data_IF_729410558778
#
_entry.id   IF_729410558778
#
_cell.length_a   1.000
_cell.length_b   1.000
_cell.length_c   1.000
_cell.angle_alpha   90.00
_cell.angle_beta   90.00
_cell.angle_gamma   90.00
#
_symmetry.space_group_name_H-M   'P 1'
#
loop_
_entity.id
_entity.type
_entity.pdbx_description
1 polymer ?
#
# COMPACT_ATOMS: atom_id res chain seq x y z
N UNK A 1 2.35 -16.05 5.81
CA UNK A 1 3.02 -14.70 6.50
C UNK A 1 2.44 -13.82 7.45
N UNK A 2 1.73 -14.66 8.58
CA UNK A 2 1.49 -13.82 9.57
C UNK A 2 1.57 -13.16 10.41
N UNK A 3 1.63 -12.19 11.13
CA UNK A 3 1.88 -10.62 11.93
C UNK A 3 3.29 -10.21 11.28
N UNK A 4 3.46 -9.65 9.72
CA UNK A 4 4.53 -9.58 9.09
C UNK A 4 3.83 -8.14 8.73
N UNK A 5 4.70 -6.93 8.47
CA UNK A 5 4.27 -5.84 8.01
C UNK A 5 5.36 -5.74 6.61
N UNK A 6 4.70 -4.99 5.47
CA UNK A 6 5.26 -4.85 4.78
C UNK A 6 5.21 -3.72 3.89
N UNK A 7 5.99 -3.08 3.45
CA UNK A 7 6.19 -1.76 2.40
C UNK A 7 6.10 -1.91 1.07
N UNK A 8 5.09 -1.57 0.02
CA UNK A 8 5.06 -1.42 -1.19
C UNK A 8 5.19 0.09 -1.29
N UNK A 9 6.87 0.53 -2.26
CA UNK A 9 6.95 1.97 -2.26
C UNK A 9 5.98 1.37 -3.78
N UNK A 10 5.33 2.32 -4.55
CA UNK A 10 4.69 1.94 -5.95
C UNK A 10 3.15 1.98 -5.56
N UNK A 11 3.06 1.08 -5.01
CA UNK A 11 1.85 -0.19 -4.62
C UNK A 11 0.27 0.82 -5.13
N UNK A 12 0.32 1.78 -5.69
CA UNK A 12 -1.15 2.43 -6.25
C UNK A 12 -1.45 1.65 -7.13
N UNK A 13 -0.51 1.31 -8.22
CA UNK A 13 -1.15 0.81 -9.39
C UNK A 13 -0.25 -0.77 -9.93
N UNK A 14 -0.81 -1.07 -11.01
CA UNK A 14 0.36 -2.12 -11.58
C UNK A 14 0.55 -3.08 -11.47
N UNK A 15 1.78 -3.76 -11.03
CA UNK A 15 2.38 -4.79 -10.14
C UNK A 15 2.56 -4.22 -8.63
N UNK A 16 2.59 -3.09 -8.41
CA UNK A 16 2.22 -2.74 -6.85
C UNK A 16 1.41 -2.88 -6.27
N UNK A 17 0.16 -2.78 -7.25
CA UNK A 17 -1.28 -3.09 -7.12
C UNK A 17 -1.50 -4.37 -6.64
N UNK A 18 -0.96 -5.37 -7.40
CA UNK A 18 -0.94 -6.55 -7.07
C UNK A 18 -0.47 -7.42 -5.81
N UNK A 19 0.77 -6.89 -5.71
CA UNK A 19 1.40 -7.30 -4.67
C UNK A 19 0.95 -7.02 -3.42
N UNK A 20 0.34 -6.09 -3.02
CA UNK A 20 -0.60 -5.40 -2.37
C UNK A 20 -1.56 -6.53 -2.08
N UNK A 21 -2.54 -6.56 -2.78
CA UNK A 21 -3.60 -7.31 -2.73
C UNK A 21 -2.95 -8.99 -2.11
N UNK A 22 -2.30 -9.83 -2.77
CA UNK A 22 -1.55 -10.72 -2.52
C UNK A 22 -0.72 -11.03 -1.69
N UNK A 23 -0.33 -9.78 -0.92
CA UNK A 23 0.06 -10.10 0.82
C UNK A 23 -1.45 -9.55 1.66
N UNK A 24 -2.00 -9.05 1.36
CA UNK A 24 -2.78 -8.65 2.38
C UNK A 24 -3.66 -10.23 2.48
N UNK A 25 -3.96 -10.80 1.08
CA UNK A 25 -4.76 -12.22 1.27
C UNK A 25 -3.72 -13.36 1.72
N UNK A 26 -2.29 -12.82 2.26
CA UNK A 26 -1.62 -13.92 3.24
C UNK A 26 -1.67 -13.58 4.53
N UNK A 27 -2.59 -12.54 4.39
CA UNK A 27 -2.62 -12.12 6.05
C UNK A 27 -1.53 -11.34 6.87
N UNK A 28 -0.66 -10.63 6.02
CA UNK A 28 0.28 -9.36 6.43
C UNK A 28 -0.34 -7.99 5.93
N UNK A 29 0.37 -7.29 7.09
CA UNK A 29 -0.24 -5.84 7.11
C UNK A 29 0.36 -4.44 6.37
N UNK A 30 -0.21 -4.35 5.12
CA UNK A 30 0.48 -4.12 4.20
C UNK A 30 0.33 -2.24 4.44
N UNK A 31 1.61 -1.29 4.36
CA UNK A 31 1.58 0.07 4.09
C UNK A 31 2.32 0.16 2.52
N UNK A 32 1.37 1.02 1.85
CA UNK A 32 2.03 1.31 0.51
C UNK A 32 1.70 2.35 0.36
N UNK A 33 2.76 3.02 -0.52
CA UNK A 33 2.66 4.82 -0.73
C UNK A 33 3.09 4.80 -2.82
N UNK A 34 2.45 6.29 -2.76
CA UNK A 34 2.17 6.59 -4.44
C UNK A 34 2.22 8.05 -4.58
N UNK A 35 2.20 8.77 -5.86
CA UNK A 35 2.08 9.98 -5.48
C UNK A 35 0.63 10.01 -6.10
N UNK A 36 -0.48 9.51 -6.44
CA UNK A 36 -1.79 9.76 -6.54
C UNK A 36 -2.20 8.86 -5.59
N UNK A 37 -2.98 10.50 -5.19
CA UNK A 37 -3.80 10.25 -3.99
C UNK A 37 -4.99 9.32 -4.01
N UNK A 38 -5.80 9.49 -4.82
CA UNK A 38 -7.26 8.95 -5.26
C UNK A 38 -7.15 7.68 -5.83
N UNK A 39 -6.13 7.42 -6.59
CA UNK A 39 -6.12 5.82 -6.72
C UNK A 39 -5.43 5.62 -5.41
N UNK A 40 -4.94 5.39 -4.89
CA UNK A 40 -4.02 4.94 -3.53
C UNK A 40 -5.00 4.76 -2.55
N UNK A 41 -5.94 5.62 -1.95
CA UNK A 41 -7.01 5.85 -1.05
C UNK A 41 -8.17 4.72 -1.86
N UNK A 42 -8.56 4.56 -3.11
CA UNK A 42 -9.10 3.61 -3.65
C UNK A 42 -9.03 2.25 -3.25
N UNK A 43 -8.02 2.13 -3.66
CA UNK A 43 -7.22 0.42 -3.35
C UNK A 43 -7.68 0.52 -1.56
N UNK A 44 -7.00 1.56 -0.62
CA UNK A 44 -6.98 1.45 0.38
C UNK A 44 -8.32 0.88 0.87
N UNK A 45 -9.72 1.79 0.62
CA UNK A 45 -10.99 1.38 0.90
C UNK A 45 -11.33 -0.47 0.90
N UNK A 46 -11.15 -0.63 -0.79
CA UNK A 46 -11.30 -1.76 -1.85
C UNK A 46 -10.53 -3.03 -0.36
N UNK A 47 -9.67 -3.01 -0.32
CA UNK A 47 -8.89 -3.99 0.75
C UNK A 47 -9.22 -4.24 1.60
N UNK A 48 -9.86 -2.65 2.53
CA UNK A 48 -10.22 -2.78 3.88
C UNK A 48 -11.73 -3.12 3.54
N UNK A 49 -12.21 -3.25 2.65
CA UNK A 49 -13.64 -3.57 2.96
C UNK A 49 -13.40 -4.65 2.76
N UNK A 50 -12.83 -5.63 2.17
CA UNK A 50 -12.74 -7.00 1.94
C UNK A 50 -11.83 -7.78 3.55
N UNK A 51 -11.97 -7.22 4.48
CA UNK A 51 -11.31 -7.11 5.70
C UNK A 51 -9.86 -7.60 5.71
N UNK A 52 -8.69 -6.91 4.64
CA UNK A 52 -7.42 -6.54 4.76
C UNK A 52 -7.19 -5.60 5.43
N UNK A 53 -5.96 -5.65 5.71
CA UNK A 53 -5.25 -4.51 6.82
C UNK A 53 -4.03 -4.02 6.11
N UNK A 54 -4.84 -2.95 5.50
CA UNK A 54 -3.60 -2.13 4.67
C UNK A 54 -3.79 -0.26 4.23
N UNK A 55 -2.78 0.12 4.49
CA UNK A 55 -2.61 1.69 4.79
C UNK A 55 -2.01 2.46 3.41
N UNK A 56 -2.33 3.20 2.84
CA UNK A 56 -1.67 4.31 1.91
C UNK A 56 -1.08 5.52 2.46
N UNK A 57 -0.39 5.54 1.84
CA UNK A 57 0.71 6.96 2.15
C UNK A 57 1.16 7.66 1.14
N UNK A 58 0.67 9.15 0.70
CA UNK A 58 1.24 10.09 -0.11
C UNK A 58 2.91 10.23 0.02
N UNK A 59 3.35 9.33 -1.08
CA UNK A 59 4.48 9.79 -1.12
C UNK A 59 5.51 10.29 -2.04
N UNK A 60 6.01 11.05 -2.82
CA UNK A 60 6.88 10.95 -3.47
C UNK A 60 8.59 10.50 -3.18
N UNK A 61 8.66 9.12 -4.07
CA UNK A 61 10.25 8.66 -3.24
C UNK A 61 11.22 9.42 -4.04
N UNK A 62 11.14 10.28 -5.04
CA UNK A 62 12.17 10.94 -5.49
C UNK A 62 12.75 12.35 -4.16
N UNK A 63 11.78 12.51 -3.52
CA UNK A 63 11.92 13.60 -2.66
C UNK A 63 12.19 13.09 -1.04
N UNK A 64 13.53 12.89 -0.91
CA UNK A 64 14.21 12.06 0.57
C UNK A 64 13.76 12.75 1.74
N UNK A 65 13.06 14.36 1.64
CA UNK A 65 12.28 14.39 3.03
C UNK A 65 11.26 13.23 3.44
N UNK A 66 10.56 13.23 1.82
CA UNK A 66 8.95 12.59 2.18
C UNK A 66 9.57 10.74 2.60
N UNK A 67 10.58 10.37 2.23
CA UNK A 67 10.94 9.00 2.38
C UNK A 67 11.42 8.86 3.82
N UNK A 68 11.69 9.82 5.13
CA UNK A 68 12.23 10.04 6.11
C UNK A 68 11.24 10.40 6.98
N UNK A 69 9.84 10.37 6.26
CA UNK A 69 8.56 11.09 7.50
C UNK A 69 8.33 9.36 7.89
#
# INVERSE_FOLDING_TARGET
>A
MKDKVAIVTGGSTGIGKAVVKEFVSKGVKVVFCGRRLEEGKKLESEIRAEGGDVYFVVCDVTSGEQVKR
#
